data_IF_232053661396
#
_entry.id   IF_232053661396
#
_cell.length_a   1.000
_cell.length_b   1.000
_cell.length_c   1.000
_cell.angle_alpha   90.00
_cell.angle_beta   90.00
_cell.angle_gamma   90.00
#
_symmetry.space_group_name_H-M   'P 1'
#
loop_
_entity.id
_entity.type
_entity.pdbx_description
1 polymer ?
#
# COMPACT_ATOMS: atom_id res chain seq x y z
N UNK A 1 -0.36 7.29 9.42
CA UNK A 1 -0.91 8.39 8.42
C UNK A 1 -0.52 8.80 7.37
N UNK A 2 0.46 9.09 6.86
CA UNK A 2 0.97 9.67 5.43
C UNK A 2 0.55 8.53 4.54
N UNK A 3 0.79 7.08 4.65
CA UNK A 3 0.16 6.24 4.11
C UNK A 3 -1.26 5.61 3.54
N UNK A 4 -1.82 5.84 4.75
CA UNK A 4 -3.59 5.90 4.72
C UNK A 4 -4.37 7.22 4.14
N UNK A 5 -3.48 8.02 4.57
CA UNK A 5 -3.94 9.43 3.58
C UNK A 5 -4.00 9.49 1.99
N UNK A 6 -2.52 8.78 1.76
CA UNK A 6 -2.57 9.28 0.33
C UNK A 6 -3.56 7.52 -0.04
N UNK A 7 -3.60 6.55 0.43
CA UNK A 7 -4.68 5.30 0.00
C UNK A 7 -6.00 6.33 -0.35
N UNK A 8 -6.48 6.91 0.81
CA UNK A 8 -7.88 7.94 0.69
C UNK A 8 -8.04 8.82 -0.45
N UNK A 9 -6.83 9.62 -0.52
CA UNK A 9 -6.76 10.19 -1.71
C UNK A 9 -7.53 9.83 -2.85
N UNK A 10 -6.17 8.82 -3.39
CA UNK A 10 -6.01 7.67 -4.56
C UNK A 10 -7.77 7.27 -4.56
N UNK A 11 -7.97 6.79 -3.92
CA UNK A 11 -9.45 5.97 -3.41
C UNK A 11 -10.53 7.02 -4.26
N UNK A 12 -10.71 8.11 -3.35
CA UNK A 12 -11.78 9.63 -4.05
C UNK A 12 -10.65 9.99 -4.86
N UNK A 13 -10.17 9.91 -6.17
CA UNK A 13 -9.43 10.47 -6.72
C UNK A 13 -10.79 9.66 -8.15
N UNK A 14 -10.65 8.30 -7.76
CA UNK A 14 -11.75 7.46 -8.93
C UNK A 14 -12.98 7.38 -8.11
N UNK A 15 -13.28 7.61 -7.48
CA UNK A 15 -14.89 7.60 -6.78
C UNK A 15 -14.51 8.68 -5.34
N UNK A 16 -14.93 9.57 -5.98
CA UNK A 16 -15.41 10.97 -4.69
C UNK A 16 -16.41 10.27 -3.97
N UNK A 17 -17.41 9.42 -3.80
CA UNK A 17 -18.15 8.85 -2.73
C UNK A 17 -17.31 7.85 -2.27
N UNK A 18 -16.65 7.00 -2.33
CA UNK A 18 -16.35 5.88 -1.14
C UNK A 18 -15.88 6.30 -0.41
N UNK A 19 -16.62 5.15 0.61
CA UNK A 19 -15.87 5.39 1.78
C UNK A 19 -14.70 4.98 2.61
N UNK A 20 -13.72 5.35 2.97
CA UNK A 20 -12.60 4.60 3.33
C UNK A 20 -12.38 4.75 4.74
N UNK A 21 -12.65 3.57 5.62
CA UNK A 21 -12.09 3.30 6.73
C UNK A 21 -10.79 3.21 7.41
N UNK A 22 -10.76 3.87 8.23
CA UNK A 22 -9.33 4.14 9.19
C UNK A 22 -8.90 3.89 10.25
N UNK A 23 -8.07 2.46 10.97
CA UNK A 23 -8.23 2.33 11.92
C UNK A 23 -6.77 2.42 12.71
N UNK A 24 -6.20 2.88 13.67
CA UNK A 24 -5.00 2.05 14.42
C UNK A 24 -5.09 1.34 15.34
N UNK A 25 -4.83 -0.09 14.98
CA UNK A 25 -4.71 -0.98 16.26
C UNK A 25 -3.89 -1.38 17.11
N UNK A 26 -3.01 -0.24 17.11
CA UNK A 26 -1.60 -0.06 18.32
C UNK A 26 -0.48 -1.21 18.04
N UNK A 27 -0.83 -2.15 17.17
CA UNK A 27 0.24 -3.20 17.30
C UNK A 27 0.37 -3.31 16.16
N UNK A 28 1.74 -4.20 15.65
CA UNK A 28 2.49 -4.52 14.28
C UNK A 28 2.69 -6.16 14.00
N UNK A 29 2.54 -6.95 15.22
CA UNK A 29 2.62 -8.24 15.48
C UNK A 29 1.24 -8.80 15.42
N UNK A 30 0.47 -8.79 16.45
CA UNK A 30 -0.81 -8.92 16.89
C UNK A 30 -1.93 -9.59 15.77
N UNK A 31 -1.50 -9.91 15.01
CA UNK A 31 -2.74 -11.08 14.12
C UNK A 31 -4.18 -11.22 14.64
N UNK A 32 -4.24 -11.46 15.47
CA UNK A 32 -5.61 -11.67 16.65
C UNK A 32 -6.34 -9.86 16.38
N UNK A 33 -5.53 -9.17 16.95
CA UNK A 33 -6.48 -7.65 16.89
C UNK A 33 -6.40 -6.91 15.44
N UNK A 34 -5.35 -7.40 14.66
CA UNK A 34 -5.80 -7.20 13.05
C UNK A 34 -6.86 -7.96 12.40
N UNK A 35 -7.20 -8.96 12.68
CA UNK A 35 -8.07 -9.54 12.33
C UNK A 35 -9.45 -9.12 12.67
N UNK A 36 -9.41 -8.65 13.85
CA UNK A 36 -11.01 -8.17 14.94
C UNK A 36 -10.92 -6.62 14.29
N UNK A 37 -10.00 -5.92 13.75
CA UNK A 37 -10.23 -5.06 13.27
C UNK A 37 -10.91 -4.95 11.74
N UNK A 38 -10.16 -5.93 11.14
CA UNK A 38 -10.57 -6.31 9.53
C UNK A 38 -12.18 -6.87 9.45
N UNK A 39 -12.31 -7.56 10.00
CA UNK A 39 -13.93 -8.13 10.72
C UNK A 39 -15.04 -7.44 10.90
N UNK A 40 -14.39 -5.95 11.81
CA UNK A 40 -15.70 -4.75 11.99
C UNK A 40 -15.65 -4.06 10.84
N UNK A 41 -14.72 -3.82 10.07
CA UNK A 41 -14.51 -2.63 8.71
C UNK A 41 -15.19 -3.90 7.96
N UNK A 42 -15.03 -4.98 7.55
CA UNK A 42 -16.09 -5.61 6.41
C UNK A 42 -17.54 -5.69 7.04
N UNK A 43 -18.25 -6.01 8.12
CA UNK A 43 -19.76 -5.85 9.03
C UNK A 43 -19.75 -4.49 8.50
N UNK A 44 -18.42 -3.40 8.64
CA UNK A 44 -19.54 -1.99 7.89
C UNK A 44 -19.24 -1.90 6.64
N UNK A 45 -19.33 -2.68 5.85
CA UNK A 45 -19.20 -2.88 4.28
C UNK A 45 -18.11 -2.41 3.55
N UNK A 46 -16.81 -2.97 4.07
CA UNK A 46 -15.67 -2.99 3.58
C UNK A 46 -15.58 -3.84 2.43
N UNK A 47 -15.27 -3.67 1.14
CA UNK A 47 -15.48 -5.05 0.51
C UNK A 47 -13.27 -4.94 -0.41
N UNK A 48 -12.68 -3.88 -0.17
CA UNK A 48 -11.54 -4.28 -0.54
C UNK A 48 -10.38 -3.75 0.84
N UNK A 49 -8.95 -4.59 1.62
CA UNK A 49 -8.80 -4.22 2.57
C UNK A 49 -7.56 -3.89 2.29
N UNK A 50 -6.75 -3.39 3.05
CA UNK A 50 -5.50 -2.51 3.40
C UNK A 50 -4.63 -2.47 3.88
N UNK A 51 -3.38 -3.02 4.81
CA UNK A 51 -2.78 -2.69 5.95
C UNK A 51 -1.48 -1.98 5.80
N UNK A 52 -1.10 -1.21 6.43
CA UNK A 52 0.32 -1.14 6.50
C UNK A 52 0.47 -1.40 8.82
N UNK A 53 0.66 -3.03 8.52
CA UNK A 53 0.92 -3.33 9.59
C UNK A 53 1.63 -5.04 9.42
N UNK A 54 2.65 -4.96 9.36
CA UNK A 54 3.55 -6.21 9.28
C UNK A 54 2.95 -7.63 9.86
N UNK A 55 3.16 -8.19 10.97
CA UNK A 55 2.47 -9.56 11.50
C UNK A 55 0.74 -9.49 11.36
N UNK A 56 0.58 -8.11 12.39
CA UNK A 56 -1.21 -7.74 12.18
C UNK A 56 -1.67 -8.04 11.07
N UNK A 57 -1.08 -7.76 9.85
CA UNK A 57 -1.63 -7.57 8.66
C UNK A 57 -1.89 -8.67 7.98
N UNK A 58 -1.13 -9.84 8.53
CA UNK A 58 -1.83 -11.27 7.94
C UNK A 58 -3.17 -11.62 8.77
N UNK A 59 -3.27 -10.88 9.98
CA UNK A 59 -4.60 -11.18 10.42
C UNK A 59 -5.95 -10.73 9.67
N UNK A 60 -5.45 -9.62 8.97
CA UNK A 60 -6.23 -8.80 8.40
C UNK A 60 -6.79 -9.55 6.25
N UNK A 61 -5.52 -10.47 6.56
CA UNK A 61 -5.56 -10.85 4.91
C UNK A 61 -6.53 -12.09 5.22
N UNK A 62 -6.39 -12.82 6.39
CA UNK A 62 -6.99 -13.72 7.07
C UNK A 62 -8.55 -13.57 7.07
N UNK A 63 -9.07 -12.44 7.47
CA UNK A 63 -10.17 -11.79 7.65
C UNK A 63 -11.08 -11.55 6.46
N UNK A 64 -10.33 -11.36 5.14
CA UNK A 64 -10.88 -11.14 4.27
C UNK A 64 -10.79 -12.39 3.47
N UNK A 65 -9.94 -13.04 3.50
CA UNK A 65 -10.16 -14.70 3.23
C UNK A 65 -11.49 -15.25 3.21
N UNK A 66 -11.82 -15.33 4.87
CA UNK A 66 -12.83 -15.96 5.69
C UNK A 66 -14.42 -15.15 5.35
N UNK A 67 -14.45 -13.74 4.97
CA UNK A 67 -15.41 -13.24 4.47
C UNK A 67 -15.70 -13.18 2.84
N UNK A 68 -14.67 -13.85 2.19
CA UNK A 68 -14.43 -13.47 0.27
C UNK A 68 -14.29 -12.13 0.11
N UNK A 69 -13.94 -11.13 0.37
CA UNK A 69 -13.39 -9.52 0.48
C UNK A 69 -12.21 -9.64 0.00
N UNK A 70 -11.65 -8.70 -0.81
CA UNK A 70 -10.31 -8.44 -1.26
C UNK A 70 -9.29 -7.83 -0.34
N UNK A 71 -8.08 -8.20 -0.54
CA UNK A 71 -7.44 -7.71 0.30
C UNK A 71 -6.29 -6.92 -0.76
N UNK A 72 -4.89 -6.14 -0.37
CA UNK A 72 -4.00 -5.55 -0.74
C UNK A 72 -2.73 -5.97 0.43
N UNK A 73 -2.02 -6.07 -0.19
CA UNK A 73 -0.61 -6.72 0.81
C UNK A 73 -0.06 -5.59 0.93
N UNK A 74 1.37 -5.29 2.18
CA UNK A 74 2.26 -4.29 2.13
C UNK A 74 3.75 -4.70 2.24
N UNK A 75 4.31 -3.89 2.21
CA UNK A 75 6.09 -3.99 2.21
C UNK A 75 6.83 -5.16 1.42
N UNK A 76 5.70 -6.19 1.53
CA UNK A 76 6.29 -7.59 0.23
C UNK A 76 4.79 -7.98 -0.41
N UNK A 77 5.63 -9.13 -1.24
CA UNK A 77 4.69 -10.02 -2.17
C UNK A 77 3.48 -11.25 -0.85
N UNK A 78 2.44 -10.87 -0.52
CA UNK A 78 1.76 -11.58 -0.03
C UNK A 78 0.92 -12.23 -0.80
N UNK A 79 0.74 -12.25 -1.89
CA UNK A 79 -0.14 -13.13 -2.73
C UNK A 79 -0.96 -14.71 -1.96
N UNK A 80 0.64 -15.51 -1.74
CA UNK A 80 0.98 -16.64 -1.25
C UNK A 80 0.47 -16.91 0.29
N UNK A 81 0.06 -15.63 1.06
CA UNK A 81 -1.13 -15.90 1.88
C UNK A 81 -2.25 -16.43 2.10
N UNK A 82 -2.97 -15.62 0.98
CA UNK A 82 -4.14 -15.77 0.39
C UNK A 82 -4.57 -16.00 -0.93
N UNK A 83 -4.29 -17.21 -1.99
CA UNK A 83 -4.06 -16.79 -3.32
C UNK A 83 -5.69 -16.16 -3.49
N UNK A 84 -6.03 -15.16 -4.86
CA UNK A 84 -7.25 -15.10 -4.67
C UNK A 84 -8.08 -14.19 -4.25
N UNK A 85 -7.74 -13.83 -2.74
CA UNK A 85 -7.99 -12.71 -1.88
C UNK A 85 -6.75 -11.84 -2.29
N UNK A 86 -5.73 -11.73 -2.10
CA UNK A 86 -4.38 -10.61 -1.92
C UNK A 86 -4.68 -10.40 -3.79
N UNK A 87 -5.36 -9.22 -4.35
CA UNK A 87 -5.69 -8.53 -5.26
C UNK A 87 -4.41 -8.09 -5.99
N UNK A 88 -3.40 -7.52 -5.25
CA UNK A 88 -2.12 -6.39 -5.80
C UNK A 88 -1.23 -6.56 -4.33
N UNK A 89 -0.34 -5.75 -4.24
CA UNK A 89 0.84 -5.20 -3.34
C UNK A 89 1.44 -4.16 -3.97
N UNK A 90 1.35 -3.33 -2.50
CA UNK A 90 2.21 -2.34 -1.82
C UNK A 90 3.48 -2.41 -1.47
N UNK A 91 4.48 -2.65 -2.70
CA UNK A 91 5.93 -3.14 -2.07
C UNK A 91 7.07 -2.41 -1.95
N UNK A 92 8.12 -2.75 -0.94
CA UNK A 92 9.33 -2.19 -0.80
C UNK A 92 10.50 -2.62 -0.99
N UNK A 93 11.01 -2.09 -1.70
CA UNK A 93 12.55 -2.30 -2.32
C UNK A 93 13.75 -1.69 -1.54
N UNK A 94 13.45 -2.08 -0.31
CA UNK A 94 14.66 -1.43 0.57
C UNK A 94 16.27 -1.91 0.49
N UNK A 95 16.36 -2.98 -0.53
CA UNK A 95 18.08 -2.87 -1.29
C UNK A 95 18.37 -2.03 -1.98
N UNK A 96 17.51 -1.89 -2.61
CA UNK A 96 17.15 -0.58 -4.02
C UNK A 96 17.86 0.65 -3.49
N UNK A 97 16.98 0.74 -2.10
CA UNK A 97 17.40 1.83 -1.17
C UNK A 97 18.90 2.17 -0.60
N UNK A 98 19.22 0.85 -0.13
CA UNK A 98 20.66 0.86 0.48
C UNK A 98 21.58 0.88 -0.40
N UNK A 99 21.53 0.45 -1.80
CA UNK A 99 21.97 0.26 -2.97
C UNK A 99 22.31 1.88 -3.16
N UNK A 100 21.36 2.71 -3.50
CA UNK A 100 21.20 3.87 -3.92
C UNK A 100 22.17 4.96 -2.91
N UNK A 101 22.30 4.80 -1.67
CA UNK A 101 23.03 5.15 -0.57
C UNK A 101 24.25 5.02 -0.66
N UNK A 102 24.91 3.59 -0.77
CA UNK A 102 26.02 3.57 -0.89
C UNK A 102 26.72 3.73 -1.97
N UNK A 103 26.36 3.91 -3.25
CA UNK A 103 26.91 4.49 -4.62
C UNK A 103 27.04 5.72 -4.25
N UNK A 104 26.00 6.10 -4.03
CA UNK A 104 26.44 8.04 -3.33
C UNK A 104 27.84 8.08 -2.87
N UNK A 105 27.32 7.43 -1.54
CA UNK A 105 29.03 7.28 -0.71
C UNK A 105 30.22 7.23 -1.51
N UNK A 106 30.36 5.99 -2.15
CA UNK A 106 31.11 5.69 -3.37
C UNK A 106 31.97 6.70 -4.33
N UNK A 107 30.70 7.53 -4.75
CA UNK A 107 30.87 8.56 -6.01
C UNK A 107 31.38 9.92 -5.21
N UNK A 108 31.35 9.79 -3.48
CA UNK A 108 31.40 10.87 -2.88
C UNK A 108 30.57 12.56 -3.41
N UNK A 109 29.26 12.14 -3.82
CA UNK A 109 27.84 12.43 -3.92
C UNK A 109 26.85 12.73 -2.52
N UNK A 110 27.47 11.98 -1.64
CA UNK A 110 26.42 11.79 -0.25
C UNK A 110 26.14 12.86 0.41
N UNK A 111 25.59 13.45 0.71
CA UNK A 111 24.98 14.70 1.18
C UNK A 111 23.95 14.03 2.77
N UNK A 112 24.61 14.11 3.80
CA UNK A 112 23.79 14.27 4.80
C UNK A 112 22.20 14.22 4.78
N UNK A 113 20.96 13.89 5.52
CA UNK A 113 20.12 14.19 5.68
C UNK A 113 18.77 13.32 5.00
N UNK A 114 17.61 13.08 4.82
CA UNK A 114 16.38 12.60 4.21
C UNK A 114 16.67 12.59 2.71
N UNK A 115 17.11 10.93 2.49
CA UNK A 115 16.73 11.03 1.18
C UNK A 115 15.02 10.22 0.87
N UNK A 116 14.51 11.05 0.13
CA UNK A 116 13.03 10.79 -0.41
C UNK A 116 13.38 9.74 -1.76
N UNK A 117 13.00 8.13 -1.61
CA UNK A 117 13.11 7.60 -2.74
C UNK A 117 11.69 6.97 -2.86
N UNK A 118 11.38 6.71 -4.39
CA UNK A 118 9.96 6.29 -4.69
C UNK A 118 10.00 6.00 -5.86
N UNK A 119 9.00 5.66 -6.72
CA UNK A 119 8.90 5.22 -7.87
C UNK A 119 9.96 4.87 -8.90
N UNK A 120 10.17 6.18 -9.25
CA UNK A 120 11.48 6.61 -10.01
C UNK A 120 12.31 6.07 -9.87
N UNK A 121 12.52 6.11 -8.53
CA UNK A 121 14.27 5.16 -8.24
C UNK A 121 14.24 3.79 -7.58
N UNK A 122 12.92 3.38 -8.27
CA UNK A 122 12.19 1.20 -8.24
C UNK A 122 12.41 1.00 -6.60
N UNK A 123 12.02 2.04 -5.11
CA UNK A 123 12.35 1.48 -4.01
C UNK A 123 11.29 1.68 -4.17
N UNK A 124 10.06 1.84 -4.39
CA UNK A 124 8.59 0.79 -4.29
C UNK A 124 8.28 1.00 -5.34
N UNK A 125 6.66 -0.32 -5.47
CA UNK A 125 6.27 -0.74 -6.89
C UNK A 125 4.94 -1.39 -6.15
N UNK A 126 4.00 -1.36 -6.70
CA UNK A 126 2.52 -2.17 -7.17
C UNK A 126 2.69 -2.93 -8.11
N UNK A 127 2.62 -4.21 -7.51
CA UNK A 127 2.43 -5.57 -8.08
C UNK A 127 2.88 -7.10 -7.80
N UNK A 128 2.35 -8.17 -7.81
CA UNK A 128 1.92 -8.59 -9.26
C UNK A 128 0.60 -8.32 -8.63
N UNK A 129 -0.13 -8.27 -9.70
CA UNK A 129 -1.91 -8.32 -10.15
C UNK A 129 -2.10 -9.62 -9.80
N UNK A 130 -3.62 -9.62 -9.64
CA UNK A 130 -4.45 -11.06 -9.31
C UNK A 130 -5.17 -11.02 -10.85
N UNK A 131 -5.22 -12.27 -11.39
CA UNK A 131 -6.10 -12.63 -12.88
C UNK A 131 -7.64 -12.08 -12.13
N UNK A 132 -7.66 -12.24 -11.29
CA UNK A 132 -9.28 -11.00 -10.98
C UNK A 132 -9.38 -9.80 -11.06
N UNK A 133 -8.45 -8.67 -10.99
CA UNK A 133 -8.26 -7.56 -11.77
C UNK A 133 -8.25 -7.58 -12.70
N UNK A 134 -9.53 -6.79 -13.53
CA UNK A 134 -9.86 -6.12 -14.67
C UNK A 134 -8.31 -5.97 -15.45
N UNK A 135 -7.89 -5.91 -16.58
CA UNK A 135 -7.27 -5.52 -17.20
C UNK A 135 -6.79 -4.31 -17.76
N UNK A 136 -8.13 -3.44 -17.47
CA UNK A 136 -8.20 -1.90 -18.16
C UNK A 136 -7.84 -1.28 -17.01
N UNK A 137 -8.39 -2.23 -15.41
CA UNK A 137 -7.85 -1.40 -14.34
C UNK A 137 -6.31 -1.58 -14.23
N UNK A 138 -5.73 -2.34 -14.50
CA UNK A 138 -3.99 -2.95 -14.25
C UNK A 138 -3.22 -1.69 -15.47
N UNK A 139 -4.09 -1.46 -16.46
CA UNK A 139 -3.81 -0.61 -17.91
C UNK A 139 -3.25 0.73 -16.82
N UNK A 140 -4.89 1.40 -16.21
CA UNK A 140 -4.97 2.92 -15.21
C UNK A 140 -3.69 2.37 -14.38
N UNK A 141 -3.10 1.68 -13.70
CA UNK A 141 -2.29 1.62 -12.39
C UNK A 141 -1.26 1.96 -12.92
N UNK A 142 -0.68 1.65 -14.50
CA UNK A 142 0.70 1.54 -14.39
C UNK A 142 1.03 2.82 -15.35
N UNK A 143 -0.47 3.11 -16.06
CA UNK A 143 -0.40 4.77 -16.55
C UNK A 143 -0.05 5.49 -15.28
N UNK A 144 -0.67 5.57 -14.82
CA UNK A 144 -0.48 6.39 -13.06
C UNK A 144 0.70 6.79 -12.29
N UNK A 145 1.03 4.94 -12.35
CA UNK A 145 2.79 4.81 -12.08
C UNK A 145 3.31 5.80 -13.04
N UNK A 146 3.22 5.47 -14.03
CA UNK A 146 4.19 6.75 -15.35
C UNK A 146 3.83 7.66 -15.11
N UNK A 147 2.42 8.68 -14.51
CA UNK A 147 2.87 9.90 -13.97
C UNK A 147 3.52 10.11 -13.03
N UNK A 148 3.25 9.49 -12.43
CA UNK A 148 4.04 9.48 -11.03
C UNK A 148 6.06 9.72 -11.52
N UNK A 149 6.41 8.92 -12.16
CA UNK A 149 7.52 8.95 -12.14
C UNK A 149 8.16 10.36 -12.87
N UNK A 150 7.16 10.95 -14.15
CA UNK A 150 7.62 11.60 -15.16
C UNK A 150 7.23 12.87 -14.61
N UNK A 151 7.11 13.32 -12.92
CA UNK A 151 6.55 14.08 -12.30
C UNK A 151 5.29 14.71 -13.07
N UNK A 152 4.10 14.42 -13.48
CA UNK A 152 3.14 14.47 -13.91
C UNK A 152 2.33 14.42 -13.27
N UNK A 153 2.30 13.37 -11.98
CA UNK A 153 1.01 13.23 -11.31
C UNK A 153 1.81 13.26 -9.98
N UNK A 154 1.61 14.19 -8.78
CA UNK A 154 2.03 14.81 -7.54
C UNK A 154 1.11 14.04 -6.63
N UNK A 155 1.80 13.10 -5.66
CA UNK A 155 0.86 12.45 -4.69
C UNK A 155 1.32 14.25 -3.16
N UNK A 156 0.48 14.25 -3.05
CA UNK A 156 0.56 15.43 -1.82
C UNK A 156 1.22 14.58 -0.46
N UNK A 157 2.46 14.88 -0.05
CA UNK A 157 2.22 14.48 1.50
C UNK A 157 1.50 15.02 2.48
N UNK A 158 0.54 14.15 3.10
CA UNK A 158 -0.03 14.89 4.52
C UNK A 158 0.29 14.07 5.63
N UNK A 159 0.38 14.81 6.87
CA UNK A 159 1.32 14.68 8.03
C UNK A 159 0.04 14.56 9.10
N UNK A 160 -0.90 14.82 8.77
CA UNK A 160 -2.68 15.01 9.90
C UNK A 160 -3.29 14.26 9.27
N UNK A 161 -4.12 13.82 10.43
CA UNK A 161 -5.40 13.15 9.62
C UNK A 161 -6.58 13.73 8.80
N UNK A 162 -7.07 13.93 7.76
CA UNK A 162 -7.82 14.46 7.23
C UNK A 162 -9.27 13.76 7.51
N UNK A 163 -9.98 14.61 8.33
CA UNK A 163 -11.36 14.34 8.76
C UNK A 163 -11.84 13.80 7.48
N UNK A 164 -12.61 12.64 7.06
CA UNK A 164 -12.84 12.17 5.90
C UNK A 164 -14.64 12.39 5.84
#
# INVERSE_FOLDING_TARGET
>A
IRISEAYKLGAKVINPHITVYDVAIGTWSDMEKGKEAALSQIENGADVLYHVADGAGLGMIAAAKEKGVYAIGSSSDQTGAAPGTVITNSLDFAPNAYLSVAKSVQDNSFKGGIVKLGLADNAIDVNPFADVVPADIVKQVKESRQQIIDGNLVVPEIFERTNG
#
